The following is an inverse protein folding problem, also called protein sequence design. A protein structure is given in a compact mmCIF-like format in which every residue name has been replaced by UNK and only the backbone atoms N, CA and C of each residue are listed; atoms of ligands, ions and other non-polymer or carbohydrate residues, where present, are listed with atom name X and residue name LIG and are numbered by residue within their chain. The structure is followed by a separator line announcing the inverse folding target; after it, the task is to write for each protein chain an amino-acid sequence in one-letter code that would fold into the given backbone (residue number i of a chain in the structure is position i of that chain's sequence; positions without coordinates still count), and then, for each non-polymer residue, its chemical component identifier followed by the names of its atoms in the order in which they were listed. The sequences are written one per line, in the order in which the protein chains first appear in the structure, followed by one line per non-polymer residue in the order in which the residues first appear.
data_IF_959605242841
#
_entry.id   IF_959605242841
#
_cell.length_a   1.000
_cell.length_b   1.000
_cell.length_c   1.000
_cell.angle_alpha   90.00
_cell.angle_beta   90.00
_cell.angle_gamma   90.00
#
_symmetry.space_group_name_H-M   'P 1'
#
loop_
_entity.id
_entity.type
_entity.pdbx_description
1 polymer ?
#
# COMPACT_ATOMS: atom_id res chain seq x y z
N UNK A 1 7.85 12.03 6.24
CA UNK A 1 9.60 11.54 5.88
C UNK A 1 10.28 12.65 6.82
N UNK A 2 10.21 13.46 7.03
CA UNK A 2 10.92 14.64 7.72
C UNK A 2 11.20 14.44 9.25
N UNK A 3 10.50 13.74 10.02
CA UNK A 3 10.51 12.80 11.46
C UNK A 3 11.52 11.42 11.44
N UNK A 4 11.13 11.10 10.43
CA UNK A 4 11.99 9.95 9.97
C UNK A 4 13.19 9.38 9.64
N UNK A 5 13.26 10.41 8.73
CA UNK A 5 14.46 10.54 7.47
C UNK A 5 13.93 10.13 6.25
N UNK A 6 14.56 9.67 5.35
CA UNK A 6 14.47 9.38 4.06
C UNK A 6 14.74 7.77 4.18
N UNK A 7 13.46 7.18 3.35
CA UNK A 7 13.65 5.60 3.45
C UNK A 7 14.53 5.17 2.44
N UNK A 8 15.71 4.16 2.17
CA UNK A 8 16.79 3.80 1.91
C UNK A 8 15.90 3.13 -0.04
N UNK A 9 16.19 4.14 -0.99
CA UNK A 9 15.55 3.87 -2.18
C UNK A 9 15.71 2.69 -2.79
N UNK A 10 16.62 1.59 -2.18
CA UNK A 10 17.50 0.83 -3.07
C UNK A 10 16.60 -0.75 -2.01
N UNK A 11 16.07 -0.54 -1.11
CA UNK A 11 15.09 -1.07 -0.17
C UNK A 11 15.34 -2.71 -1.37
N UNK A 12 14.27 -2.67 -1.93
CA UNK A 12 13.90 -3.71 -3.06
C UNK A 12 15.29 -4.64 -3.99
N UNK A 13 16.13 -3.63 -4.11
CA UNK A 13 17.26 -3.97 -4.50
C UNK A 13 17.87 -4.96 -3.83
N UNK A 14 17.66 -4.63 -2.19
CA UNK A 14 18.91 -5.23 -1.52
C UNK A 14 17.99 -6.14 -0.96
N UNK A 15 16.58 -6.70 -1.26
CA UNK A 15 15.95 -7.49 -0.88
C UNK A 15 15.91 -8.17 -2.16
N UNK A 16 16.16 -8.00 -3.36
CA UNK A 16 16.05 -9.16 -4.58
C UNK A 16 17.55 -10.12 -4.87
N UNK A 17 18.83 -9.34 -4.05
CA UNK A 17 19.95 -9.59 -4.05
C UNK A 17 20.20 -10.62 -2.94
N UNK A 18 20.01 -10.58 -1.99
CA UNK A 18 20.02 -11.31 -1.18
C UNK A 18 18.82 -11.53 0.04
N UNK A 19 17.80 -12.02 -0.49
CA UNK A 19 16.66 -12.09 -0.20
C UNK A 19 16.20 -12.80 1.87
N UNK A 20 17.44 -13.94 1.37
CA UNK A 20 17.09 -14.52 2.59
C UNK A 20 18.07 -13.59 4.04
N UNK A 21 18.50 -12.77 3.86
CA UNK A 21 19.76 -12.18 4.58
C UNK A 21 18.99 -10.70 5.22
N UNK A 22 17.82 -10.65 3.99
CA UNK A 22 16.95 -9.30 3.96
C UNK A 22 16.16 -9.56 4.98
N UNK A 23 15.34 -11.14 5.03
CA UNK A 23 14.33 -12.18 6.04
C UNK A 23 14.98 -11.83 7.25
N UNK A 24 16.29 -12.27 7.45
CA UNK A 24 16.59 -12.56 8.67
C UNK A 24 17.06 -10.93 10.11
N UNK A 25 17.03 -10.21 8.85
CA UNK A 25 17.23 -8.83 9.46
C UNK A 25 15.77 -8.31 9.84
N UNK A 26 14.65 -8.56 9.22
CA UNK A 26 13.38 -8.57 9.22
C UNK A 26 12.68 -9.21 10.54
N UNK A 27 13.28 -10.25 10.46
CA UNK A 27 12.92 -11.20 11.95
C UNK A 27 13.34 -10.78 12.94
N UNK A 28 14.69 -10.09 13.14
CA UNK A 28 15.23 -9.55 14.36
C UNK A 28 14.62 -8.13 14.29
N UNK A 29 14.30 -7.53 13.46
CA UNK A 29 13.54 -6.14 13.64
C UNK A 29 12.42 -6.19 13.93
N UNK A 30 11.16 -7.33 13.96
CA UNK A 30 10.35 -7.57 14.35
C UNK A 30 9.81 -7.54 15.95
N UNK A 31 11.15 -8.27 16.15
CA UNK A 31 10.87 -8.70 17.71
C UNK A 31 11.57 -7.74 18.52
N UNK A 32 12.28 -6.67 17.92
CA UNK A 32 11.56 -5.31 18.70
C UNK A 32 11.47 -4.14 17.51
N UNK A 33 10.13 -3.94 17.24
CA UNK A 33 9.48 -2.99 16.97
C UNK A 33 9.71 -1.69 17.02
N UNK A 34 10.20 -0.57 16.25
CA UNK A 34 10.43 0.39 16.20
C UNK A 34 8.69 1.56 17.03
N UNK A 35 9.47 2.78 17.55
CA UNK A 35 8.08 3.46 18.47
C UNK A 35 6.86 3.66 17.15
N UNK A 36 7.16 3.82 15.69
CA UNK A 36 6.33 4.28 14.22
C UNK A 36 5.61 3.37 14.47
N UNK A 37 6.34 1.60 14.17
CA UNK A 37 5.57 0.65 14.05
C UNK A 37 4.71 0.43 14.69
N UNK A 38 4.96 0.75 15.95
CA UNK A 38 4.04 0.32 17.28
C UNK A 38 2.84 1.39 17.16
N UNK A 39 2.84 2.68 16.75
CA UNK A 39 2.17 3.75 16.56
C UNK A 39 1.03 3.40 15.28
N UNK A 40 1.87 2.66 14.40
CA UNK A 40 0.59 2.26 13.33
C UNK A 40 -0.13 0.86 13.98
N UNK A 41 0.33 0.09 14.60
CA UNK A 41 -0.31 -0.96 14.90
C UNK A 41 -1.50 -0.55 15.73
N UNK A 42 -1.45 0.45 16.73
CA UNK A 42 -2.59 0.99 17.44
C UNK A 42 -3.18 2.30 16.76
N UNK A 43 -2.79 2.46 15.67
CA UNK A 43 -3.64 3.32 14.94
C UNK A 43 -5.22 3.16 14.69
N UNK A 44 -6.27 3.77 15.21
CA UNK A 44 -7.04 3.23 14.94
C UNK A 44 -8.25 4.67 13.39
N UNK A 45 -9.12 3.83 12.82
CA UNK A 45 -9.66 5.01 11.55
C UNK A 45 -10.60 6.44 12.24
N UNK A 46 -9.96 6.88 11.98
CA UNK A 46 -10.16 8.97 12.47
C UNK A 46 -11.56 8.94 11.60
N UNK A 47 -12.35 10.32 11.96
CA UNK A 47 -13.51 10.28 11.08
C UNK A 47 -13.65 10.61 9.42
N UNK A 48 -12.28 11.29 9.37
CA UNK A 48 -12.46 11.27 7.73
C UNK A 48 -12.46 9.67 6.55
N UNK A 49 -11.37 8.77 7.44
CA UNK A 49 -11.93 7.02 7.14
C UNK A 49 -12.89 7.09 7.31
N UNK A 50 -13.78 7.26 8.36
CA UNK A 50 -15.73 7.10 8.18
C UNK A 50 -16.30 8.00 7.16
N UNK A 51 -16.06 9.25 7.01
CA UNK A 51 -16.78 10.20 6.11
C UNK A 51 -16.33 9.27 4.77
N UNK A 52 -15.55 8.89 4.19
CA UNK A 52 -15.04 8.32 2.56
C UNK A 52 -15.88 6.86 2.80
N UNK A 53 -16.07 6.01 3.80
CA UNK A 53 -16.93 5.18 3.98
C UNK A 53 -18.53 5.10 3.85
N UNK A 54 -18.64 6.54 4.45
CA UNK A 54 -20.01 6.43 3.96
C UNK A 54 -20.21 7.00 2.79
N UNK A 55 -19.72 8.04 2.10
CA UNK A 55 -19.63 8.28 0.75
C UNK A 55 -19.43 7.12 -0.02
N UNK A 56 -18.89 6.20 0.20
CA UNK A 56 -18.65 5.04 -0.91
C UNK A 56 -20.63 4.22 -0.51
N UNK A 57 -20.77 4.27 0.57
CA UNK A 57 -21.75 3.57 1.16
C UNK A 57 -23.66 4.45 0.25
N UNK A 58 -23.60 5.67 0.25
CA UNK A 58 -24.01 6.57 -0.55
C UNK A 58 -24.15 6.60 -2.15
N UNK A 59 -23.52 5.79 -2.87
CA UNK A 59 -23.08 5.53 -3.93
C UNK A 59 -21.97 6.97 -4.56
N UNK A 60 -21.47 8.23 -3.88
CA UNK A 60 -21.31 9.72 -3.79
C UNK A 60 -19.16 8.89 -4.45
N UNK A 61 -18.87 8.06 -3.45
CA UNK A 61 -17.35 8.07 -3.96
C UNK A 61 -17.29 6.34 -4.53
N UNK A 62 -16.80 6.68 -5.83
CA UNK A 62 -17.12 5.38 -6.43
C UNK A 62 -15.80 4.29 -6.07
N UNK A 63 -14.70 4.86 -5.85
CA UNK A 63 -13.50 4.16 -5.69
C UNK A 63 -12.38 5.23 -4.66
N UNK A 64 -11.68 4.39 -3.88
CA UNK A 64 -10.37 4.94 -3.36
C UNK A 64 -9.07 4.60 -3.93
N UNK A 65 -8.31 5.32 -3.58
CA UNK A 65 -7.07 4.98 -4.10
C UNK A 65 -6.22 5.60 -2.73
N UNK A 66 -5.64 4.54 -2.42
CA UNK A 66 -4.83 4.86 -1.33
C UNK A 66 -3.11 4.53 -1.11
N UNK A 67 -2.29 5.72 -0.89
CA UNK A 67 -0.52 4.85 -0.97
C UNK A 67 -0.69 4.53 0.90
N UNK A 68 -1.84 4.64 1.53
CA UNK A 68 -1.41 4.20 3.29
C UNK A 68 -1.52 2.31 2.55
N UNK A 69 -0.62 1.83 3.64
CA UNK A 69 -0.15 0.66 3.98
C UNK A 69 -0.79 0.18 5.34
N UNK A 70 -1.86 1.17 6.14
CA UNK A 70 -2.04 0.78 7.38
C UNK A 70 -3.60 0.31 7.82
N UNK A 71 -4.27 -0.26 6.74
CA UNK A 71 -5.78 -0.93 6.60
C UNK A 71 -6.41 -0.07 7.03
N UNK A 72 -6.22 1.18 7.49
CA UNK A 72 -7.49 1.91 8.12
C UNK A 72 -8.38 2.33 7.47
N UNK A 73 -8.57 2.72 5.92
CA UNK A 73 -9.68 2.51 5.42
C UNK A 73 -10.32 1.42 5.48
N UNK A 74 -9.99 -0.06 5.56
CA UNK A 74 -10.75 -1.07 4.96
C UNK A 74 -11.44 -1.27 6.84
N UNK A 75 -10.44 -0.75 7.53
CA UNK A 75 -11.29 -0.82 9.06
C UNK A 75 -12.62 -0.06 8.90
N UNK A 76 -12.17 1.15 8.74
CA UNK A 76 -13.15 1.89 8.36
C UNK A 76 -14.58 1.64 7.41
N UNK A 77 -14.28 0.83 7.10
CA UNK A 77 -15.86 0.03 6.03
C UNK A 77 -15.52 -0.08 4.25
N UNK A 78 -14.81 0.58 4.16
CA UNK A 78 -14.46 1.06 2.85
C UNK A 78 -14.16 -0.49 1.62
N UNK A 79 -14.97 -0.34 0.67
CA UNK A 79 -14.98 -1.86 0.02
C UNK A 79 -14.28 -1.43 -1.28
N UNK A 80 -14.55 -0.66 -2.30
CA UNK A 80 -14.14 -0.25 -3.25
C UNK A 80 -12.59 0.85 -3.25
N UNK A 81 -11.69 -0.59 -2.95
CA UNK A 81 -10.39 0.32 -2.17
C UNK A 81 -8.99 -0.30 -3.55
N UNK A 82 -8.26 0.45 -4.02
CA UNK A 82 -7.25 -0.05 -4.35
C UNK A 82 -5.90 0.78 -3.75
N UNK A 83 -5.33 -0.37 -2.99
CA UNK A 83 -3.78 -0.22 -1.87
C UNK A 83 -2.77 0.28 -2.91
N UNK A 84 -2.46 0.94 -3.64
CA UNK A 84 -1.55 0.98 -4.85
C UNK A 84 0.42 0.30 -4.20
N UNK A 85 0.26 0.96 -2.82
CA UNK A 85 1.79 0.54 -2.22
C UNK A 85 1.37 -0.71 -1.37
N UNK A 86 0.26 -1.42 -1.40
CA UNK A 86 -0.04 -2.74 -1.12
C UNK A 86 -0.47 -2.56 0.88
N UNK A 87 -0.86 -3.45 1.45
CA UNK A 87 -0.95 -3.38 2.75
C UNK A 87 -0.09 -4.38 3.52
N UNK A 88 0.48 -3.86 4.95
CA UNK A 88 0.99 -4.15 5.81
C UNK A 88 0.62 -5.50 6.37
N UNK A 89 -0.69 -5.66 6.54
CA UNK A 89 -0.91 -6.96 7.47
C UNK A 89 -1.49 -8.11 6.25
N UNK A 90 -0.70 -8.59 5.20
CA UNK A 90 -0.71 -8.88 4.07
C UNK A 90 0.70 -9.58 3.59
N UNK A 91 0.88 -10.66 3.20
CA UNK A 91 2.35 -11.47 3.36
C UNK A 91 1.64 -11.42 1.37
N UNK A 92 2.74 -11.28 0.60
CA UNK A 92 2.57 -11.24 -1.33
C UNK A 92 4.06 -12.31 -1.38
N UNK A 93 3.36 -13.24 -2.40
CA UNK A 93 3.92 -14.10 -3.49
C UNK A 93 4.87 -13.11 -4.40
N UNK A 94 5.61 -12.88 -4.30
CA UNK A 94 6.88 -11.77 -5.66
C UNK A 94 6.46 -12.45 -7.10
N UNK A 95 6.34 -13.59 -7.14
CA UNK A 95 6.13 -14.65 -8.54
C UNK A 95 4.61 -14.35 -9.26
N UNK A 96 3.82 -15.40 -8.48
CA UNK A 96 2.20 -15.07 -8.68
C UNK A 96 1.62 -14.41 -8.46
N UNK A 97 1.90 -13.23 -7.05
CA UNK A 97 1.03 -12.11 -6.41
C UNK A 97 -0.40 -13.08 -5.42
N UNK A 98 -0.05 -14.49 -5.35
CA UNK A 98 -0.88 -14.82 -4.05
C UNK A 98 -0.46 -14.02 -2.66
N UNK A 99 -1.69 -13.82 -1.90
CA UNK A 99 -1.47 -13.34 -0.70
C UNK A 99 -2.28 -13.94 0.61
N UNK A 100 -1.96 -13.88 1.47
CA UNK A 100 -2.50 -14.39 2.84
C UNK A 100 -2.50 -13.60 4.08
N UNK A 101 -3.65 -13.36 4.77
CA UNK A 101 -2.90 -12.72 6.41
C UNK A 101 -1.86 -12.99 7.11
N UNK A 102 -1.27 -11.56 7.40
CA UNK A 102 0.22 -11.86 8.12
C UNK A 102 -0.04 -12.52 9.08
N UNK A 103 -1.13 -12.33 10.01
CA UNK A 103 -0.95 -13.16 10.83
C UNK A 103 -1.76 -14.71 10.96
N UNK A 104 -1.60 -15.19 9.97
CA UNK A 104 -2.02 -17.15 9.63
C UNK A 104 -0.98 -17.15 8.94
N UNK A 105 0.47 -16.20 8.57
CA UNK A 105 1.45 -16.75 7.93
C UNK A 105 2.40 -16.90 8.21
N UNK A 106 2.68 -18.18 8.57
CA UNK A 106 4.22 -19.29 9.21
C UNK A 106 5.47 -18.71 8.40
N UNK A 107 6.02 -18.08 9.43
CA UNK A 107 7.88 -17.45 8.99
C UNK A 107 8.62 -18.82 9.59
N UNK A 108 9.03 -20.07 9.08
CA UNK A 108 10.06 -20.44 9.69
C UNK A 108 11.48 -19.88 9.62
N UNK A 109 11.85 -19.75 10.25
CA UNK A 109 13.28 -18.43 10.67
C UNK A 109 14.47 -19.62 10.28
N UNK A 110 14.70 -21.03 10.26
CA UNK A 110 15.59 -22.39 9.92
C UNK A 110 15.30 -22.16 8.37
N UNK A 111 13.96 -21.91 7.39
CA UNK A 111 13.80 -22.41 6.51
C UNK A 111 13.23 -20.70 5.05
N UNK A 112 14.53 -19.64 5.61
CA UNK A 112 14.06 -18.47 4.62
C UNK A 112 14.87 -18.26 3.51
N UNK A 113 14.33 -18.00 2.57
CA UNK A 113 13.22 -16.81 2.79
C UNK A 113 11.89 -17.92 2.44
N UNK A 114 11.01 -17.19 3.33
CA UNK A 114 9.90 -18.15 3.13
C UNK A 114 9.24 -18.25 2.02
N UNK A 115 8.68 -19.15 0.99
CA UNK A 115 8.18 -20.04 0.11
C UNK A 115 6.28 -19.86 -0.23
N UNK A 116 6.07 -19.54 -1.33
CA UNK A 116 4.64 -19.66 -1.83
C UNK A 116 4.05 -20.87 -1.15
N UNK A 117 3.00 -20.94 -1.17
CA UNK A 117 2.51 -22.20 -0.89
C UNK A 117 1.37 -22.40 -2.04
N UNK A 118 1.59 -21.74 -2.76
CA UNK A 118 0.26 -22.14 -3.80
C UNK A 118 1.14 -23.46 -5.04
N UNK A 119 0.41 -23.56 -5.37
CA UNK A 119 1.08 -25.50 -6.19
C UNK A 119 1.84 -24.99 -7.53
N UNK A 120 3.04 -25.59 -7.55
CA UNK A 120 4.02 -25.53 -8.22
C UNK A 120 4.69 -23.84 -8.64
N UNK A 121 4.27 -23.02 -7.72
CA UNK A 121 5.06 -21.86 -7.40
C UNK A 121 6.37 -21.73 -6.76
N UNK A 122 7.47 -21.35 -7.39
CA UNK A 122 8.22 -21.48 -6.42
C UNK A 122 9.21 -20.06 -5.99
N UNK A 123 8.19 -19.24 -5.77
CA UNK A 123 7.94 -18.11 -5.57
C UNK A 123 8.19 -17.56 -4.72
N UNK A 124 9.26 -16.67 -3.80
CA UNK A 124 9.53 -16.32 -2.57
C UNK A 124 7.94 -14.93 -1.81
N UNK A 125 7.76 -15.35 -1.04
CA UNK A 125 6.88 -14.35 -0.07
C UNK A 125 7.59 -13.38 0.82
N UNK A 126 6.79 -12.33 0.42
CA UNK A 126 7.50 -10.88 1.11
C UNK A 126 6.35 -10.22 2.15
N UNK A 127 6.38 -9.13 2.95
CA UNK A 127 4.97 -8.45 3.19
C UNK A 127 4.67 -7.94 1.82
N UNK A 128 3.52 -7.61 1.48
CA UNK A 128 2.83 -6.94 0.47
C UNK A 128 3.24 -5.66 0.56
N UNK A 129 3.56 -4.66 1.30
CA UNK A 129 4.04 -3.36 1.31
C UNK A 129 5.08 -3.73 -0.20
N UNK A 130 4.64 -2.41 -0.97
CA UNK A 130 5.91 -2.05 -2.25
C UNK A 130 6.81 -1.49 -1.43
N UNK A 131 8.22 -1.93 -1.91
CA UNK A 131 9.30 -1.12 -1.46
C UNK A 131 9.97 -0.31 -2.30
N UNK A 132 10.75 0.57 -1.83
CA UNK A 132 11.44 1.71 -2.48
C UNK A 132 12.18 1.27 -3.54
N UNK A 133 12.21 1.37 -4.62
CA UNK A 133 12.47 0.71 -6.38
C UNK A 133 11.57 -1.03 -6.53
N UNK A 134 10.75 -1.00 -6.45
CA UNK A 134 9.69 -2.37 -6.38
C UNK A 134 8.90 -1.70 -7.47
N UNK A 135 8.78 -2.69 -8.79
CA UNK A 135 7.44 -2.59 -9.44
C UNK A 135 6.33 -2.66 -8.45
N UNK A 136 5.15 -1.85 -8.80
CA UNK A 136 3.84 -2.11 -8.49
C UNK A 136 3.38 -2.81 -8.67
N UNK A 137 2.43 -3.70 -8.03
CA UNK A 137 1.04 -4.60 -8.82
C UNK A 137 0.74 -4.27 -10.24
N UNK A 138 1.09 -4.44 -11.71
CA UNK A 138 0.41 -4.62 -12.73
C UNK A 138 -1.27 -4.08 -12.39
N UNK A 139 -2.11 -5.42 -11.81
CA UNK A 139 -3.16 -5.49 -10.88
C UNK A 139 -3.50 -4.14 -10.44
N UNK A 140 -2.79 -3.33 -9.77
CA UNK A 140 -3.09 -2.31 -8.86
C UNK A 140 -2.88 -0.86 -9.57
N UNK A 141 -1.89 -0.86 -10.68
CA UNK A 141 -1.47 -0.21 -11.55
C UNK A 141 -3.05 0.41 -12.55
N UNK A 142 -3.01 -0.92 -12.86
CA UNK A 142 -4.41 -0.79 -14.22
C UNK A 142 -5.92 -0.70 -13.18
N UNK A 143 -6.08 -1.07 -12.05
CA UNK A 143 -7.17 -0.74 -11.46
C UNK A 143 -7.08 1.23 -11.67
N UNK A 144 -6.45 1.52 -10.91
CA UNK A 144 -6.11 2.90 -10.46
C UNK A 144 -6.32 3.86 -11.93
N UNK A 145 -5.73 3.36 -12.54
CA UNK A 145 -6.19 4.06 -14.49
C UNK A 145 -7.46 3.64 -14.63
N UNK A 146 -8.08 2.21 -14.81
CA UNK A 146 -9.59 2.46 -14.85
C UNK A 146 -10.42 3.19 -14.21
N UNK A 147 -10.45 2.97 -12.73
CA UNK A 147 -10.72 4.09 -11.83
C UNK A 147 -10.54 5.72 -12.20
N UNK A 148 -9.60 6.10 -12.40
CA UNK A 148 -9.68 7.58 -12.96
C UNK A 148 -9.64 7.96 -13.98
N UNK A 149 -10.07 7.16 -15.05
CA UNK A 149 -10.80 6.91 -16.72
C UNK A 149 -12.40 7.31 -16.42
N UNK A 150 -13.07 6.46 -15.74
CA UNK A 150 -14.13 6.42 -15.00
C UNK A 150 -14.84 8.16 -14.36
N UNK A 151 -13.80 8.53 -13.76
CA UNK A 151 -14.22 9.51 -12.73
C UNK A 151 -14.83 10.39 -13.39
N UNK A 152 -15.74 10.91 -12.70
CA UNK A 152 -16.58 12.34 -13.08
C UNK A 152 -16.17 13.58 -12.32
N UNK A 153 -15.34 13.51 -10.72
CA UNK A 153 -15.14 13.99 -10.10
C UNK A 153 -13.75 13.38 -9.57
N UNK A 154 -12.44 14.19 -9.43
CA UNK A 154 -11.75 13.42 -8.97
C UNK A 154 -11.14 14.05 -7.25
N UNK A 155 -11.19 13.43 -6.34
CA UNK A 155 -10.57 14.31 -5.34
C UNK A 155 -9.25 13.20 -4.48
N UNK A 156 -8.85 14.68 -3.92
CA UNK A 156 -7.59 14.14 -3.16
C UNK A 156 -6.89 14.75 -1.73
N UNK A 157 -7.02 13.89 -1.14
CA UNK A 157 -6.84 13.90 0.24
C UNK A 157 -5.27 14.13 1.11
N UNK A 158 -4.85 14.61 1.78
CA UNK A 158 -3.36 14.50 2.62
C UNK A 158 -2.18 14.04 1.93
N UNK A 159 -2.10 14.32 0.49
CA UNK A 159 -1.07 13.82 -0.52
C UNK A 159 -0.68 15.54 -1.05
N UNK A 160 0.49 15.12 -1.02
CA UNK A 160 1.73 16.13 -1.70
C UNK A 160 1.94 16.13 -3.55
N UNK A 161 0.98 14.85 -3.99
CA UNK A 161 1.07 14.96 -5.47
C UNK A 161 2.86 14.50 -5.92
N UNK A 162 3.25 14.30 -5.05
CA UNK A 162 5.21 13.76 -5.72
C UNK A 162 5.43 12.36 -6.00
N UNK A 163 4.93 11.78 -4.95
CA UNK A 163 5.30 10.16 -5.46
C UNK A 163 4.58 9.75 -6.64
N UNK A 164 5.40 9.07 -7.38
CA UNK A 164 5.19 8.67 -8.72
C UNK A 164 5.02 6.80 -8.21
N UNK A 165 4.10 6.27 -9.39
CA UNK A 165 3.08 7.01 -10.03
C UNK A 165 1.92 7.18 -9.31
N UNK A 166 1.38 7.34 -8.09
CA UNK A 166 0.45 7.58 -7.33
C UNK A 166 -0.19 9.30 -8.07
N UNK A 167 1.09 9.96 -7.87
CA UNK A 167 0.80 11.33 -8.64
C UNK A 167 0.30 11.28 -9.80
N UNK A 168 0.30 10.83 -10.67
CA UNK A 168 -0.08 11.08 -11.74
C UNK A 168 -1.87 10.97 -12.48
N UNK A 169 -2.44 10.07 -10.98
CA UNK A 169 -3.63 9.96 -11.75
C UNK A 169 -4.26 11.07 -11.50
N UNK A 170 -4.42 11.84 -10.27
CA UNK A 170 -4.92 13.43 -10.44
C UNK A 170 -4.46 14.12 -11.56
N UNK A 171 -3.44 14.38 -12.00
CA UNK A 171 -2.82 14.87 -13.35
C UNK A 171 -3.70 14.71 -14.68
N UNK A 172 -3.63 13.25 -14.35
CA UNK A 172 -4.10 12.97 -15.93
C UNK A 172 -6.03 12.99 -15.77
N UNK A 173 -6.78 12.84 -14.54
CA UNK A 173 -7.93 13.40 -14.16
C UNK A 173 -7.95 14.74 -14.50
N UNK A 174 -7.14 15.66 -14.32
CA UNK A 174 -6.91 17.45 -14.62
C UNK A 174 -7.07 17.49 -15.82
N UNK A 175 -5.75 16.54 -16.61
CA UNK A 175 -5.60 17.30 -18.50
C UNK A 175 -7.11 16.52 -18.87
N UNK A 176 -8.01 15.58 -18.64
CA UNK A 176 -8.99 14.77 -18.78
C UNK A 176 -10.42 16.10 -19.13
N UNK A 177 -9.88 17.46 -18.25
CA UNK A 177 -11.08 18.58 -17.87
C UNK A 177 -12.51 17.85 -16.03
N UNK A 178 -11.73 16.62 -15.69
CA UNK A 178 -12.55 16.61 -14.69
C UNK A 178 -12.26 17.31 -13.57
N UNK A 179 -13.08 17.84 -12.55
CA UNK A 179 -13.37 18.90 -11.53
C UNK A 179 -12.26 18.13 -10.70
N UNK A 180 -11.48 18.60 -10.08
CA UNK A 180 -10.63 18.60 -8.59
C UNK A 180 -10.97 18.92 -7.92
N UNK A 181 -11.15 18.34 -6.30
CA UNK A 181 -11.24 18.71 -5.30
C UNK A 181 -9.94 18.33 -4.26
N UNK A 182 -9.67 19.30 -3.73
CA UNK A 182 -8.04 19.16 -2.85
C UNK A 182 -8.62 19.18 -1.26
N UNK A 183 -8.60 18.60 -0.21
CA UNK A 183 -8.16 18.38 0.73
C UNK A 183 -7.10 18.23 1.55
N UNK A 184 -6.43 19.48 1.76
CA UNK A 184 -5.21 19.48 2.64
C UNK A 184 -5.16 20.69 3.29
N UNK A 185 -4.01 20.53 4.21
CA UNK A 185 -3.38 21.77 5.10
C UNK A 185 -2.94 22.78 4.62
N UNK A 186 -2.43 22.47 3.63
CA UNK A 186 -1.32 23.35 2.29
C UNK A 186 -1.50 23.09 1.07
N UNK A 187 -1.35 23.88 -0.09
CA UNK A 187 -1.40 23.89 -0.93
C UNK A 187 -0.32 22.81 -1.47
N UNK A 188 -1.05 21.96 -2.65
CA UNK A 188 0.37 21.10 -3.08
C UNK A 188 0.19 21.12 -4.68
#
# INVERSE_FOLDING_TARGET
WTIHGEPPLNEFQTFATDPQRWWERRIDESATPSDFALAIDAAEPNPGHYGLAELEAIGVLRHLITQNVDDLHRRAGQQSITEIHGNRHWMRCMLCGARWPKAEFIVDPEDLPPRCAAPMCPGIVKSDTVMFGEPIPGEALFRCGQETDLADCFMTIGTSVVVYPAAQYPIEAAHRGVPLIEVNPEET
#
